data_IF_458827296295
#
_entry.id   IF_458827296295
#
_cell.length_a   1.000
_cell.length_b   1.000
_cell.length_c   1.000
_cell.angle_alpha   90.00
_cell.angle_beta   90.00
_cell.angle_gamma   90.00
#
_symmetry.space_group_name_H-M   'P 1'
#
loop_
_entity.id
_entity.type
_entity.pdbx_description
1 polymer ?
#
# COMPACT_ATOMS: atom_id res chain seq x y z
N UNK A 1 -1.89 -8.92 22.24
CA UNK A 1 -1.64 -9.51 20.77
C UNK A 1 -1.50 -9.10 19.49
N UNK A 2 -2.28 -7.48 19.33
CA UNK A 2 -2.37 -7.22 18.20
C UNK A 2 -1.54 -5.43 18.48
N UNK A 3 -0.92 -5.12 19.98
CA UNK A 3 0.27 -4.49 19.92
C UNK A 3 1.70 -4.06 19.67
N UNK A 4 1.89 -5.36 19.02
CA UNK A 4 3.04 -6.28 18.87
C UNK A 4 3.61 -5.32 17.06
N UNK A 5 1.86 -4.78 15.99
CA UNK A 5 2.32 -4.15 14.89
C UNK A 5 2.26 -2.74 14.96
N UNK A 6 2.77 -1.99 13.40
CA UNK A 6 2.60 -0.60 13.49
C UNK A 6 1.92 -0.93 12.11
N UNK A 7 1.06 0.26 11.92
CA UNK A 7 0.67 0.08 10.05
C UNK A 7 0.95 2.13 9.86
N UNK A 8 1.25 2.59 11.32
CA UNK A 8 1.31 4.19 10.74
C UNK A 8 0.31 4.70 11.11
N UNK A 9 -1.01 4.00 11.16
CA UNK A 9 -2.03 4.81 11.41
C UNK A 9 -2.40 5.15 13.27
N UNK A 10 -2.90 6.72 13.40
CA UNK A 10 -2.54 7.14 15.07
C UNK A 10 -4.36 7.66 15.48
N UNK A 11 -4.54 7.70 15.98
CA UNK A 11 -5.92 7.92 16.81
C UNK A 11 -7.08 7.42 17.58
N UNK A 12 -8.17 7.68 18.14
CA UNK A 12 -9.13 7.26 18.94
C UNK A 12 -10.11 7.62 18.43
N UNK A 13 -10.20 8.38 17.05
CA UNK A 13 -11.33 8.58 16.59
C UNK A 13 -12.58 7.52 16.30
N UNK A 14 -13.46 8.41 15.39
CA UNK A 14 -14.15 7.57 14.92
C UNK A 14 -13.00 6.83 13.21
N UNK A 15 -11.94 7.54 12.88
CA UNK A 15 -11.13 7.32 12.22
C UNK A 15 -9.52 7.95 12.43
N UNK A 16 -9.01 6.95 11.92
CA UNK A 16 -7.33 7.31 12.39
C UNK A 16 -6.39 8.22 11.34
N UNK A 17 -5.41 8.75 11.35
CA UNK A 17 -5.17 9.76 10.06
C UNK A 17 -3.23 8.66 10.25
N UNK A 18 -2.94 8.98 9.09
CA UNK A 18 -1.63 8.42 8.88
C UNK A 18 -0.44 8.98 9.13
N UNK A 19 0.66 9.01 10.00
CA UNK A 19 1.67 9.43 10.26
C UNK A 19 2.65 9.02 10.04
N UNK A 20 3.56 9.26 8.88
CA UNK A 20 4.73 8.77 8.44
C UNK A 20 5.53 8.10 9.45
N UNK A 21 5.80 9.01 10.14
CA UNK A 21 7.21 9.36 11.29
C UNK A 21 6.85 8.27 12.22
N UNK A 22 5.31 8.29 12.96
CA UNK A 22 5.16 6.76 13.83
C UNK A 22 5.50 5.49 13.09
N UNK A 23 5.25 5.15 11.13
CA UNK A 23 5.94 3.72 10.59
C UNK A 23 6.84 4.04 10.77
N UNK A 24 7.60 4.71 10.52
CA UNK A 24 9.52 5.02 10.31
C UNK A 24 10.03 4.73 11.34
N UNK A 25 9.75 5.39 12.79
CA UNK A 25 10.00 5.33 13.86
C UNK A 25 9.68 4.00 15.07
N UNK A 26 8.98 3.37 14.52
CA UNK A 26 8.14 2.20 15.24
C UNK A 26 9.59 1.34 15.32
N UNK A 27 9.83 0.51 16.34
CA UNK A 27 10.14 -0.69 16.89
C UNK A 27 9.57 -2.36 16.40
N UNK A 28 8.06 -1.98 16.49
CA UNK A 28 7.41 -2.95 16.17
C UNK A 28 7.02 -3.75 14.99
N UNK A 29 6.62 -4.84 14.68
CA UNK A 29 6.35 -5.16 13.57
C UNK A 29 5.68 -4.15 12.45
N UNK A 30 5.93 -4.16 11.31
CA UNK A 30 5.66 -3.27 10.75
C UNK A 30 4.09 -3.91 9.53
N UNK A 31 2.80 -3.71 9.40
CA UNK A 31 2.11 -3.54 8.25
C UNK A 31 1.79 -2.99 7.29
N UNK A 32 2.61 -3.56 5.82
CA UNK A 32 2.09 -2.48 5.21
C UNK A 32 1.07 -2.92 3.95
N UNK A 33 0.06 -2.19 3.84
CA UNK A 33 -0.59 -2.12 3.24
C UNK A 33 -0.54 -1.62 1.38
N UNK A 34 0.01 -2.10 0.91
CA UNK A 34 0.94 -1.98 -0.35
C UNK A 34 -0.32 -1.12 -1.08
N UNK A 35 -1.57 -2.18 -1.30
CA UNK A 35 -2.71 -1.86 -2.46
C UNK A 35 -3.68 -1.21 -1.27
N UNK A 36 -3.87 -0.82 -0.49
CA UNK A 36 -4.99 -0.38 0.77
C UNK A 36 -5.89 -2.01 1.30
N UNK A 37 -6.63 -1.68 2.52
CA UNK A 37 -7.20 -2.21 2.61
C UNK A 37 -8.22 -1.92 2.84
N UNK A 38 -9.70 -3.05 3.44
CA UNK A 38 -11.16 -2.66 3.26
C UNK A 38 -11.97 -1.47 4.41
N UNK A 39 -10.81 -1.46 5.13
CA UNK A 39 -11.02 -0.65 6.64
C UNK A 39 -10.61 1.24 6.40
N UNK A 40 -9.99 1.34 5.06
CA UNK A 40 -9.50 2.33 4.57
C UNK A 40 -10.54 3.42 3.53
N UNK A 41 -10.82 4.36 3.88
CA UNK A 41 -11.53 5.52 3.46
C UNK A 41 -11.21 6.63 3.18
N UNK A 42 -12.33 7.74 2.75
CA UNK A 42 -11.95 8.87 2.97
C UNK A 42 -11.89 9.61 3.61
N UNK A 43 -11.24 10.70 4.06
CA UNK A 43 -11.94 11.67 5.32
C UNK A 43 -13.34 12.46 5.09
N UNK A 44 -14.17 12.63 6.16
CA UNK A 44 -15.54 13.25 5.61
C UNK A 44 -15.38 14.73 5.11
N UNK A 45 -17.01 14.90 4.51
CA UNK A 45 -16.88 16.39 3.91
C UNK A 45 -16.56 17.40 4.66
N UNK A 46 -15.59 17.98 4.65
CA UNK A 46 -15.94 19.30 5.77
C UNK A 46 -14.57 19.25 6.80
N UNK A 47 -14.07 17.97 7.02
CA UNK A 47 -12.92 18.02 7.96
C UNK A 47 -11.42 18.17 7.18
N UNK A 48 -11.47 17.64 5.65
CA UNK A 48 -10.44 17.85 5.01
C UNK A 48 -9.89 18.99 4.83
N UNK A 49 -8.80 19.84 5.17
CA UNK A 49 -8.34 21.30 4.98
C UNK A 49 -7.68 21.21 3.48
N UNK A 50 -7.28 19.95 2.52
CA UNK A 50 -7.12 20.03 1.61
C UNK A 50 -8.22 20.50 -0.01
N UNK A 51 -9.26 20.15 0.81
CA UNK A 51 -10.33 20.17 -0.41
C UNK A 51 -10.59 21.25 -1.08
N UNK A 52 -9.78 22.17 -0.49
CA UNK A 52 -10.09 23.93 -1.16
C UNK A 52 -9.06 24.42 -2.01
N UNK A 53 -7.60 23.77 -1.61
CA UNK A 53 -6.78 24.45 -2.13
C UNK A 53 -6.08 23.75 -3.45
N UNK A 54 -6.19 22.54 -3.82
CA UNK A 54 -6.06 21.78 -5.25
C UNK A 54 -6.54 20.87 -5.24
N UNK A 55 -7.56 21.08 -6.68
CA UNK A 55 -8.69 20.03 -7.20
C UNK A 55 -8.11 18.99 -7.79
N UNK A 56 -6.74 18.80 -8.04
CA UNK A 56 -5.50 17.88 -8.25
C UNK A 56 -5.05 16.79 -7.64
N UNK A 57 -5.03 17.28 -5.76
CA UNK A 57 -4.50 16.36 -4.29
C UNK A 57 -5.87 15.89 -4.20
N UNK A 58 -5.13 14.27 -4.45
CA UNK A 58 -5.54 12.86 -4.14
C UNK A 58 -5.92 13.28 -2.62
N UNK A 59 -7.19 12.81 -2.28
CA UNK A 59 -7.64 13.31 -0.68
C UNK A 59 -7.12 12.35 0.27
N UNK A 60 -6.64 12.51 1.26
CA UNK A 60 -6.11 12.13 2.48
C UNK A 60 -7.27 10.20 3.18
N UNK A 61 -5.96 9.35 2.81
CA UNK A 61 -6.74 8.34 3.25
C UNK A 61 -6.99 8.13 4.69
N UNK A 62 -7.83 7.81 5.49
CA UNK A 62 -8.15 7.41 7.00
C UNK A 62 -8.53 5.96 6.94
N UNK A 63 -8.03 5.21 8.37
CA UNK A 63 -8.53 4.31 8.81
C UNK A 63 -9.66 4.18 9.66
N UNK A 64 -10.63 3.75 9.66
CA UNK A 64 -11.87 3.32 9.82
C UNK A 64 -12.10 2.42 10.91
N UNK A 65 -12.64 2.13 11.86
CA UNK A 65 -12.22 1.32 12.99
C UNK A 65 -13.31 0.22 13.00
N UNK A 66 -13.59 0.18 11.85
CA UNK A 66 -15.08 -1.16 10.94
C UNK A 66 -15.29 -0.63 9.44
N UNK A 67 -15.38 -1.75 8.69
CA UNK A 67 -15.48 -2.18 7.13
C UNK A 67 -17.26 -0.75 6.65
N UNK A 68 -17.63 -1.45 7.74
CA UNK A 68 -18.88 -0.34 7.64
C UNK A 68 -18.66 1.13 7.08
N UNK A 69 -18.74 1.65 8.22
CA UNK A 69 -17.87 3.45 7.99
C UNK A 69 -16.55 3.38 6.85
N UNK A 70 -15.98 2.74 6.43
CA UNK A 70 -15.24 2.81 5.76
C UNK A 70 -15.80 2.90 4.47
N UNK A 71 -17.12 1.73 4.13
CA UNK A 71 -17.19 1.90 3.15
C UNK A 71 -18.27 2.92 2.55
N UNK A 72 -19.19 3.73 3.89
CA UNK A 72 -19.83 4.90 3.68
C UNK A 72 -19.17 5.91 3.51
N UNK A 73 -17.69 6.39 3.60
CA UNK A 73 -16.46 6.72 3.04
C UNK A 73 -15.76 6.08 1.77
N UNK A 74 -15.74 5.21 0.81
CA UNK A 74 -15.49 4.59 0.05
C UNK A 74 -14.98 5.63 -1.46
N UNK A 75 -15.85 6.84 -1.73
CA UNK A 75 -15.74 7.63 -2.32
C UNK A 75 -15.28 8.78 -1.71
N UNK A 76 -14.46 9.42 -2.54
CA UNK A 76 -14.37 11.39 -1.98
C UNK A 76 -15.62 11.97 -2.23
N UNK A 77 -16.08 12.79 -1.40
CA UNK A 77 -16.95 13.51 -1.36
C UNK A 77 -17.10 14.99 -2.65
N UNK A 78 -16.09 14.52 -3.54
CA UNK A 78 -16.04 15.46 -4.36
C UNK A 78 -16.56 15.03 -5.77
N UNK A 79 -17.49 15.72 -6.07
CA UNK A 79 -18.24 15.61 -7.62
C UNK A 79 -16.91 15.94 -8.18
N UNK A 80 -16.85 16.08 -9.78
CA UNK A 80 -15.71 16.13 -10.54
C UNK A 80 -14.86 17.62 -10.62
N UNK A 81 -14.37 17.96 -10.82
CA UNK A 81 -13.73 19.42 -10.46
C UNK A 81 -14.02 19.72 -11.37
N UNK A 82 -14.19 21.24 -11.47
CA UNK A 82 -14.63 22.34 -12.63
C UNK A 82 -14.54 22.08 -13.66
N UNK A 83 -13.10 21.18 -14.18
CA UNK A 83 -12.53 21.04 -15.62
C UNK A 83 -13.39 19.70 -16.03
N UNK A 84 -14.24 19.06 -15.18
CA UNK A 84 -14.71 17.53 -15.55
C UNK A 84 -14.52 16.19 -15.29
N UNK A 85 -12.92 16.43 -14.54
CA UNK A 85 -12.19 15.49 -14.58
C UNK A 85 -12.59 14.81 -13.49
N UNK A 86 -13.23 13.23 -13.13
CA UNK A 86 -13.69 12.35 -12.54
C UNK A 86 -12.04 12.23 -11.64
N UNK A 87 -12.55 12.45 -10.17
CA UNK A 87 -10.64 11.74 -9.31
C UNK A 87 -11.27 10.22 -8.92
N UNK A 88 -10.35 9.37 -9.99
CA UNK A 88 -10.88 8.12 -9.58
C UNK A 88 -9.89 7.71 -8.47
N UNK A 89 -9.70 8.16 -7.42
CA UNK A 89 -9.37 7.94 -6.32
C UNK A 89 -10.17 6.87 -5.22
N UNK A 90 -9.45 5.64 -5.08
CA UNK A 90 -10.13 4.82 -4.45
C UNK A 90 -9.43 4.44 -2.99
N UNK A 91 -9.89 3.89 -2.02
CA UNK A 91 -8.75 3.54 -0.62
C UNK A 91 -8.23 1.63 -1.53
N UNK A 92 -8.39 1.73 -2.43
CA UNK A 92 -7.89 0.60 -2.85
C UNK A 92 -7.20 0.72 -4.05
N UNK A 93 -5.79 0.08 -4.33
CA UNK A 93 -5.45 0.11 -5.63
C UNK A 93 -5.52 -0.96 -6.46
N UNK A 94 -6.79 -0.98 -7.61
CA UNK A 94 -6.87 -1.81 -8.24
C UNK A 94 -6.91 -1.32 -9.56
N UNK A 95 -6.69 -1.79 -10.69
CA UNK A 95 -6.88 -1.59 -12.22
C UNK A 95 -5.71 -1.15 -13.02
N UNK A 96 -5.42 -0.50 -14.10
CA UNK A 96 -4.48 -0.52 -15.06
C UNK A 96 -3.71 0.81 -14.32
N UNK A 97 -4.20 2.36 -14.17
CA UNK A 97 -3.76 3.07 -13.15
C UNK A 97 -2.82 3.03 -12.06
N UNK A 98 -2.16 2.47 -11.94
CA UNK A 98 -1.69 1.99 -10.28
C UNK A 98 -0.70 3.09 -9.69
N UNK A 99 -0.23 2.89 -11.08
CA UNK A 99 1.45 4.15 -10.88
C UNK A 99 1.09 5.57 -10.26
N UNK A 100 0.06 5.79 -10.33
CA UNK A 100 -0.94 7.20 -9.88
C UNK A 100 -1.06 7.24 -8.78
N UNK A 101 -1.80 5.99 -8.21
CA UNK A 101 -2.18 5.69 -6.92
C UNK A 101 -1.04 5.32 -6.17
N UNK A 102 0.09 5.15 -6.13
CA UNK A 102 1.48 4.70 -6.05
C UNK A 102 2.36 5.73 -5.11
N UNK A 103 1.97 7.39 -5.44
CA UNK A 103 1.93 8.81 -4.73
C UNK A 103 1.01 8.78 -3.44
N UNK A 104 0.13 8.28 -3.96
CA UNK A 104 -0.90 8.85 -2.92
C UNK A 104 -0.26 8.59 -1.55
N UNK A 105 -0.52 9.04 -0.17
CA UNK A 105 -0.58 8.84 1.39
C UNK A 105 -1.64 7.92 1.74
N UNK A 106 -1.47 6.80 2.33
CA UNK A 106 0.02 6.39 2.57
C UNK A 106 0.98 5.13 1.72
N UNK A 107 0.49 4.99 1.02
CA UNK A 107 0.95 4.22 -0.64
C UNK A 107 2.49 4.47 -0.52
N UNK A 108 2.58 5.56 -0.72
CA UNK A 108 4.50 6.06 -1.33
C UNK A 108 5.32 5.77 0.15
N UNK A 109 4.55 6.27 1.26
CA UNK A 109 5.83 5.53 2.63
C UNK A 109 5.37 3.86 2.64
N UNK A 110 4.49 3.36 2.58
CA UNK A 110 4.52 2.34 2.26
C UNK A 110 5.55 1.20 1.16
N UNK A 111 5.30 1.87 -0.11
CA UNK A 111 6.49 1.09 -0.97
C UNK A 111 7.44 1.41 -0.82
N UNK A 112 8.05 2.52 0.06
CA UNK A 112 9.40 3.22 0.47
C UNK A 112 9.87 2.15 1.21
N UNK A 113 9.13 2.08 2.64
CA UNK A 113 9.28 1.10 3.44
C UNK A 113 9.48 -0.42 3.03
N UNK A 114 8.72 -0.41 2.56
CA UNK A 114 8.49 -1.74 1.64
C UNK A 114 10.20 -2.65 0.99
N UNK A 115 10.17 -1.51 0.20
CA UNK A 115 11.98 -1.31 -0.40
C UNK A 115 13.08 -1.30 0.51
N UNK A 116 13.11 -0.47 1.41
CA UNK A 116 14.07 -0.60 2.63
C UNK A 116 14.13 -1.63 3.36
N UNK A 117 13.09 -2.66 4.10
CA UNK A 117 12.93 -4.00 4.51
C UNK A 117 13.37 -4.80 3.44
N UNK A 118 13.06 -4.90 2.28
CA UNK A 118 13.55 -6.26 1.65
C UNK A 118 15.40 -5.78 0.99
N UNK A 119 15.48 -4.15 0.95
CA UNK A 119 16.89 -4.21 0.59
C UNK A 119 18.02 -4.64 2.08
N UNK A 120 17.40 -4.17 3.26
CA UNK A 120 18.25 -4.61 4.65
C UNK A 120 18.00 -6.21 5.18
N UNK A 121 16.71 -6.48 4.44
CA UNK A 121 17.15 -8.70 4.64
C UNK A 121 17.08 -9.40 3.70
N UNK A 122 17.98 -10.62 3.16
CA UNK A 122 18.75 -11.49 2.16
C UNK A 122 17.03 -12.14 2.21
N UNK A 123 16.74 -12.71 3.46
CA UNK A 123 15.52 -13.55 3.07
C UNK A 123 14.19 -13.10 3.14
N UNK A 124 13.31 -13.57 2.06
CA UNK A 124 11.89 -12.70 1.76
C UNK A 124 10.99 -14.23 1.92
N UNK A 125 10.10 -14.28 2.51
CA UNK A 125 8.77 -15.19 2.32
C UNK A 125 7.65 -14.97 1.96
N UNK A 126 7.32 -15.28 0.83
CA UNK A 126 5.83 -14.76 -0.21
C UNK A 126 4.82 -15.98 0.06
N UNK A 127 4.12 -15.57 0.39
CA UNK A 127 2.67 -16.49 0.88
C UNK A 127 1.90 -15.89 -0.01
N UNK A 128 1.04 -16.73 -1.08
CA UNK A 128 -0.02 -16.30 -1.76
C UNK A 128 -0.21 -15.26 -2.83
N UNK A 129 1.08 -15.01 -3.20
CA UNK A 129 1.28 -13.76 -4.28
C UNK A 129 1.65 -14.42 -5.73
N UNK A 130 0.30 -14.01 -6.55
CA UNK A 130 0.12 -14.55 -7.70
C UNK A 130 1.16 -13.69 -8.76
N UNK A 131 2.21 -13.22 -8.72
CA UNK A 131 3.18 -12.59 -9.25
C UNK A 131 2.93 -11.76 -10.02
N UNK A 132 1.68 -11.14 -10.07
CA UNK A 132 0.33 -10.49 -11.39
C UNK A 132 0.96 -8.56 -10.94
N UNK A 133 1.48 -8.57 -10.23
CA UNK A 133 1.80 -7.13 -10.16
C UNK A 133 3.63 -6.58 -10.58
N UNK A 134 3.17 -6.24 -11.59
CA UNK A 134 4.54 -5.98 -12.39
C UNK A 134 5.65 -4.67 -11.33
N UNK A 135 5.03 -3.70 -10.45
CA UNK A 135 5.59 -3.21 -9.83
C UNK A 135 6.75 -3.89 -8.17
N UNK A 136 5.81 -4.45 -7.79
CA UNK A 136 6.24 -5.58 -6.40
C UNK A 136 7.44 -6.26 -7.05
N UNK A 137 7.04 -6.90 -8.37
CA UNK A 137 8.25 -7.88 -9.12
C UNK A 137 9.48 -7.30 -9.51
N UNK A 138 8.86 -6.33 -10.11
CA UNK A 138 10.42 -5.52 -10.45
C UNK A 138 11.19 -5.29 -9.37
N UNK A 139 10.91 -4.68 -8.00
CA UNK A 139 11.45 -4.38 -7.26
C UNK A 139 12.15 -5.49 -5.78
N UNK A 140 11.48 -6.37 -6.07
CA UNK A 140 11.76 -7.92 -5.88
C UNK A 140 13.14 -8.61 -7.14
N UNK A 141 12.90 -8.31 -8.49
CA UNK A 141 14.20 -8.62 -9.25
C UNK A 141 15.19 -7.82 -8.75
N UNK A 142 15.34 -6.56 -8.66
CA UNK A 142 16.21 -5.92 -8.98
C UNK A 142 16.87 -6.43 -7.61
N UNK A 143 16.22 -5.90 -6.10
CA UNK A 143 16.74 -6.23 -4.95
C UNK A 143 17.24 -7.57 -4.70
N UNK A 144 16.76 -9.10 -5.69
CA UNK A 144 17.21 -10.11 -5.71
C UNK A 144 18.56 -9.90 -6.40
N UNK A 145 18.88 -9.59 -7.31
CA UNK A 145 20.45 -9.02 -8.00
C UNK A 145 21.52 -8.57 -6.62
N UNK A 146 20.55 -7.16 -6.04
CA UNK A 146 21.41 -7.08 -5.41
C UNK A 146 21.65 -7.43 -3.82
N UNK A 147 21.36 -8.66 -3.79
CA UNK A 147 21.79 -9.72 -2.97
C UNK A 147 22.36 -10.54 -3.10
N UNK A 148 22.52 -10.79 -4.35
CA UNK A 148 23.44 -12.08 -5.21
C UNK A 148 23.26 -12.88 -4.43
N UNK A 149 23.83 -14.41 -4.36
CA UNK A 149 23.76 -15.69 -3.74
C UNK A 149 23.64 -15.64 -2.44
N UNK A 150 23.37 -14.76 -2.22
CA UNK A 150 23.15 -14.12 -0.13
C UNK A 150 21.58 -14.17 0.04
N UNK A 151 20.64 -14.29 -1.18
CA UNK A 151 19.16 -14.30 -1.41
C UNK A 151 18.52 -15.04 -1.05
N UNK A 152 18.02 -15.13 -0.24
CA UNK A 152 16.32 -16.37 0.05
C UNK A 152 15.24 -16.11 -0.52
N UNK A 153 14.62 -17.08 -0.96
CA UNK A 153 12.89 -16.49 -1.28
C UNK A 153 12.50 -17.61 -1.11
N UNK A 154 11.37 -17.88 -0.28
CA UNK A 154 10.48 -18.88 -0.29
C UNK A 154 9.21 -18.60 -0.30
N UNK A 155 8.43 -19.33 -1.32
CA UNK A 155 7.49 -18.88 -2.07
C UNK A 155 6.55 -20.20 -1.41
N UNK A 156 4.89 -20.02 -0.95
CA UNK A 156 4.11 -20.58 -0.81
C UNK A 156 2.78 -19.99 -1.11
N UNK A 157 2.67 -20.81 -2.29
CA UNK A 157 1.30 -20.60 -2.82
C UNK A 157 0.63 -22.21 -3.82
N UNK A 158 -0.67 -22.10 -4.00
CA UNK A 158 -1.32 -22.86 -4.17
C UNK A 158 -1.07 -23.30 -5.56
N UNK A 159 -0.30 -22.73 -6.61
CA UNK A 159 -0.20 -22.35 -7.98
C UNK A 159 1.12 -23.76 -8.47
N UNK A 160 0.78 -24.35 -9.10
CA UNK A 160 1.34 -25.32 -9.35
C UNK A 160 2.74 -25.48 -10.29
N UNK A 161 3.77 -25.40 -9.65
CA UNK A 161 5.27 -25.44 -10.01
C UNK A 161 5.84 -24.78 -11.47
N UNK A 162 5.14 -25.18 -12.63
CA UNK A 162 5.22 -24.36 -13.60
C UNK A 162 4.98 -22.92 -13.61
N UNK A 163 3.95 -22.27 -13.12
CA UNK A 163 4.03 -20.50 -13.12
C UNK A 163 5.73 -19.78 -12.17
N UNK A 164 6.19 -20.90 -11.50
CA UNK A 164 6.77 -20.35 -10.49
C UNK A 164 8.67 -20.26 -11.60
N UNK A 165 8.43 -21.30 -11.87
CA UNK A 165 9.72 -21.81 -12.93
C UNK A 165 10.06 -20.64 -13.69
N UNK A 166 8.84 -20.01 -14.33
CA UNK A 166 9.32 -18.65 -15.45
C UNK A 166 10.11 -17.67 -14.64
N UNK A 167 9.48 -17.38 -13.25
CA UNK A 167 10.43 -16.04 -12.62
C UNK A 167 11.74 -16.15 -11.71
N UNK A 168 11.78 -17.55 -11.35
CA UNK A 168 12.81 -18.13 -10.95
C UNK A 168 14.25 -18.23 -12.04
N UNK A 169 13.56 -18.80 -12.86
CA UNK A 169 14.68 -18.60 -14.41
C UNK A 169 15.49 -17.71 -14.77
N UNK A 170 14.04 -16.27 -14.77
CA UNK A 170 14.88 -14.82 -15.42
C UNK A 170 15.97 -14.39 -14.52
N UNK A 171 16.08 -14.92 -13.38
CA UNK A 171 16.81 -13.85 -12.46
C UNK A 171 18.45 -14.71 -11.97
N UNK A 172 18.35 -15.74 -12.82
CA UNK A 172 19.46 -16.57 -13.08
C UNK A 172 20.71 -15.78 -14.32
#
# INVERSE_FOLDING_TARGET
MLDDYEDGYVGTSHYQTFNPQVLRCSKKHKVLHLHGAIDYGFKPFGESNSAWIAPDLIPDLVKYSSYNLASEHSRPQFSANQAGYACQSSSIITGSNKTDKLIAVPFVFYNSEFVNSIIKNPSLLIIGYSFSDFHLNRVIDEVTKLHGLNRRIVIIDSIPDRAITHYVQASC
#
